data_IF_431567017723
#
_entry.id   IF_431567017723
#
_cell.length_a   1.000
_cell.length_b   1.000
_cell.length_c   1.000
_cell.angle_alpha   90.00
_cell.angle_beta   90.00
_cell.angle_gamma   90.00
#
_symmetry.space_group_name_H-M   'P 1'
#
loop_
_entity.id
_entity.type
_entity.pdbx_description
1 polymer ?
#
# COMPACT_ATOMS: atom_id res chain seq x y z
N UNK A 1 -15.02 0.98 21.48
CA UNK A 1 -15.08 1.54 19.82
C UNK A 1 -14.61 0.41 19.17
N UNK A 2 -15.16 -0.18 18.24
CA UNK A 2 -14.35 -1.45 17.70
C UNK A 2 -14.06 -1.04 16.38
N UNK A 3 -13.02 -2.03 15.98
CA UNK A 3 -12.08 -2.13 15.15
C UNK A 3 -10.97 -1.45 14.45
N UNK A 4 -9.54 -1.82 15.13
CA UNK A 4 -8.80 -1.38 13.90
C UNK A 4 -8.69 -0.33 12.78
N UNK A 5 -7.99 0.91 12.79
CA UNK A 5 -7.28 1.60 12.56
C UNK A 5 -6.11 0.98 11.45
N UNK A 6 -5.84 0.54 10.41
CA UNK A 6 -4.60 0.07 9.92
C UNK A 6 -3.55 0.91 9.82
N UNK A 7 -2.85 0.60 11.43
CA UNK A 7 -1.86 0.77 11.54
C UNK A 7 -0.99 0.20 11.08
N UNK A 8 0.93 0.39 11.25
CA UNK A 8 1.32 0.24 10.29
C UNK A 8 1.96 -1.84 10.68
N UNK A 9 1.29 -1.93 11.57
CA UNK A 9 1.34 -3.46 11.99
C UNK A 9 0.58 -3.86 10.98
N UNK A 10 -0.18 -3.87 10.79
CA UNK A 10 -1.82 -4.20 9.94
C UNK A 10 -1.13 -4.48 8.07
N UNK A 11 0.08 -3.59 7.59
CA UNK A 11 0.52 -3.48 6.37
C UNK A 11 1.99 -4.51 7.08
N UNK A 12 1.72 -4.20 7.94
CA UNK A 12 3.41 -5.73 8.20
C UNK A 12 2.83 -7.29 7.77
N UNK A 13 1.20 -7.39 8.50
CA UNK A 13 0.96 -8.76 8.24
C UNK A 13 -0.07 -8.77 7.01
N UNK A 14 0.53 -8.04 5.70
CA UNK A 14 0.21 -7.98 4.78
C UNK A 14 1.24 -8.00 3.39
N UNK A 15 1.10 -9.14 2.35
CA UNK A 15 2.40 -8.70 1.62
C UNK A 15 1.75 -7.75 0.11
N UNK A 16 0.28 -7.34 0.41
CA UNK A 16 -0.23 -6.96 -1.16
C UNK A 16 -1.38 -5.91 -0.40
N UNK A 17 -1.57 -4.44 -1.18
CA UNK A 17 -2.66 -4.22 -1.24
C UNK A 17 -2.87 -3.74 -2.53
N UNK A 18 -4.22 -3.61 -2.56
CA UNK A 18 -5.31 -3.35 -3.81
C UNK A 18 -5.45 -2.09 -4.05
N UNK A 19 -4.89 -1.18 -5.02
CA UNK A 19 -5.24 0.24 -5.65
C UNK A 19 -6.90 0.22 -6.14
N UNK A 20 -7.33 1.33 -5.72
CA UNK A 20 -8.71 1.69 -6.73
C UNK A 20 -9.54 0.45 -8.21
N UNK A 21 -8.42 0.92 -8.41
CA UNK A 21 -8.42 0.23 -10.00
C UNK A 21 -8.29 -0.94 -9.94
N UNK A 22 -7.74 -1.88 -9.17
CA UNK A 22 -7.72 -3.41 -8.71
C UNK A 22 -6.46 -3.57 -9.01
N UNK A 23 -5.01 -2.64 -9.31
CA UNK A 23 -3.41 -3.41 -9.45
C UNK A 23 -3.26 -3.59 -7.91
N UNK A 24 -2.32 -4.54 -7.88
CA UNK A 24 -1.62 -5.04 -6.61
C UNK A 24 -0.51 -4.71 -6.53
N UNK A 25 -0.10 -3.92 -5.11
CA UNK A 25 1.04 -2.89 -4.97
C UNK A 25 1.94 -4.10 -3.86
N UNK A 26 3.02 -4.28 -3.83
CA UNK A 26 3.42 -4.93 -2.91
C UNK A 26 4.19 -4.46 -1.79
N UNK A 27 3.79 -4.71 -0.63
CA UNK A 27 4.55 -4.12 0.45
C UNK A 27 6.03 -4.98 0.60
N UNK A 28 6.98 -4.63 1.60
CA UNK A 28 8.35 -4.98 1.75
C UNK A 28 8.56 -4.34 3.16
N UNK A 29 9.32 -4.90 3.74
CA UNK A 29 9.74 -4.40 5.02
C UNK A 29 11.72 -4.69 4.63
N UNK A 30 12.32 -3.33 5.00
CA UNK A 30 13.78 -3.29 5.28
C UNK A 30 13.92 -2.49 5.98
N UNK A 31 15.01 -2.84 6.48
CA UNK A 31 15.38 -2.29 7.75
C UNK A 31 14.40 -1.49 9.11
N UNK A 32 13.57 -2.71 8.90
CA UNK A 32 12.21 -2.26 9.97
C UNK A 32 11.72 -1.06 9.31
N UNK A 33 11.84 -0.50 8.26
CA UNK A 33 11.13 0.40 6.81
C UNK A 33 10.14 -0.09 6.74
N UNK A 34 8.77 0.15 6.32
CA UNK A 34 7.72 -0.75 5.36
C UNK A 34 8.19 0.15 4.24
N UNK A 35 8.14 -0.26 2.88
CA UNK A 35 8.46 -0.15 1.64
C UNK A 35 7.21 -0.39 0.49
N UNK A 36 6.53 0.46 0.10
CA UNK A 36 5.11 0.28 -0.61
C UNK A 36 6.00 0.28 -2.56
N UNK A 37 6.04 -1.30 -2.84
CA UNK A 37 7.19 -1.14 -4.17
C UNK A 37 8.74 -0.78 -3.47
N UNK A 38 8.31 0.67 -4.04
CA UNK A 38 10.42 1.30 -4.03
C UNK A 38 9.88 2.62 -3.53
N UNK A 39 8.95 2.51 -2.61
CA UNK A 39 8.60 4.21 -1.89
C UNK A 39 8.76 3.53 -0.25
N UNK A 40 8.96 4.31 0.58
CA UNK A 40 9.24 4.29 1.72
C UNK A 40 8.39 4.79 2.13
N UNK A 41 7.36 4.27 3.43
CA UNK A 41 6.69 4.44 4.27
C UNK A 41 7.05 5.78 5.48
N UNK A 42 7.10 6.98 5.17
CA UNK A 42 7.94 8.30 6.17
C UNK A 42 7.22 8.15 7.85
N UNK A 43 6.32 8.06 7.71
CA UNK A 43 5.32 8.03 9.25
C UNK A 43 4.20 7.02 9.10
N UNK A 44 4.22 6.38 10.95
CA UNK A 44 3.08 5.45 11.15
C UNK A 44 1.69 6.10 10.46
N UNK A 45 0.87 5.15 9.71
CA UNK A 45 -0.62 6.13 9.54
C UNK A 45 -1.44 7.14 10.29
N UNK A 46 -1.33 7.99 9.56
CA UNK A 46 -2.40 9.45 10.09
C UNK A 46 -3.92 8.73 10.02
N UNK A 47 -4.69 8.98 11.05
CA UNK A 47 -5.80 8.34 11.14
C UNK A 47 -6.36 9.92 10.89
N UNK A 48 -7.95 9.46 9.66
CA UNK A 48 -8.58 10.94 9.42
C UNK A 48 -10.23 9.78 9.96
N UNK A 49 -11.35 10.80 9.29
CA UNK A 49 -12.57 10.59 9.61
C UNK A 49 -12.81 9.69 8.99
N UNK A 50 -12.69 9.31 7.66
CA UNK A 50 -12.89 8.28 6.71
C UNK A 50 -11.56 7.08 6.13
N UNK A 51 -10.61 8.13 6.38
CA UNK A 51 -9.19 6.72 5.98
C UNK A 51 -7.84 7.09 6.53
N UNK A 52 -6.89 6.64 6.40
CA UNK A 52 -5.73 6.30 6.90
C UNK A 52 -4.46 7.06 5.89
N UNK A 53 -4.02 7.58 6.43
CA UNK A 53 -2.70 8.43 5.23
C UNK A 53 -1.66 7.78 5.62
N UNK A 54 -0.92 7.59 4.34
CA UNK A 54 0.42 7.09 4.78
C UNK A 54 1.27 7.86 3.61
N UNK A 55 2.01 8.90 4.36
CA UNK A 55 3.18 9.59 3.76
C UNK A 55 4.58 8.93 3.07
N UNK A 56 4.98 9.37 1.76
CA UNK A 56 5.79 8.30 1.14
C UNK A 56 6.52 8.98 0.37
N UNK A 57 7.75 8.87 0.45
CA UNK A 57 9.18 9.67 -0.23
C UNK A 57 8.92 9.61 -2.07
N UNK A 58 8.05 8.72 -1.93
CA UNK A 58 8.42 8.59 -4.17
C UNK A 58 7.47 8.35 -4.71
N UNK A 59 6.83 9.09 -5.51
CA UNK A 59 6.17 8.26 -6.47
C UNK A 59 5.37 6.84 -6.80
N UNK A 60 4.37 6.48 -6.63
CA UNK A 60 4.16 5.05 -6.87
C UNK A 60 4.49 5.08 -8.58
N UNK A 61 4.89 3.71 -8.94
CA UNK A 61 4.83 3.55 -10.33
C UNK A 61 3.66 3.18 -10.94
N UNK A 62 3.64 3.81 -12.06
CA UNK A 62 1.86 3.24 -12.87
C UNK A 62 2.06 2.13 -13.37
N UNK A 63 1.34 1.35 -12.40
CA UNK A 63 0.71 -0.27 -12.92
C UNK A 63 -0.68 -0.10 -14.27
N UNK A 64 -0.33 -0.03 -15.38
CA UNK A 64 -1.82 0.15 -15.80
C UNK A 64 -2.26 -1.37 -16.08
N UNK A 65 -3.54 -1.66 -15.81
CA UNK A 65 -4.19 -2.83 -15.73
C UNK A 65 -3.98 -3.39 -17.55
N UNK A 66 -3.10 -4.78 -17.57
CA UNK A 66 -3.46 -5.43 -18.86
C UNK A 66 -4.42 -5.74 -19.68
N UNK A 67 -4.91 -4.96 -20.20
CA UNK A 67 -5.95 -5.36 -20.96
C UNK A 67 -5.57 -6.00 -22.30
N UNK A 68 -4.70 -6.86 -22.32
CA UNK A 68 -4.14 -7.23 -23.44
C UNK A 68 -3.83 -8.68 -23.07
N UNK A 69 -4.86 -9.50 -22.25
CA UNK A 69 -4.45 -11.19 -21.98
C UNK A 69 -5.82 -12.05 -22.35
N UNK A 70 -6.59 -11.92 -23.47
CA UNK A 70 -7.37 -12.80 -23.37
C UNK A 70 -7.43 -13.05 -25.13
N UNK A 71 -6.89 -13.54 -25.82
CA UNK A 71 -7.63 -14.00 -27.43
C UNK A 71 -6.50 -15.05 -27.90
N UNK A 72 -6.91 -16.03 -27.63
CA UNK A 72 -6.18 -17.42 -28.31
C UNK A 72 -7.29 -18.18 -28.66
#
# INVERSE_FOLDING_TARGET
MPQSYLYSNDLREKDFVKTLYGNKLKITEADNILQLENAHILMPGIATTNAVVFPIDRVLPAKEKSVLKSNN
#
